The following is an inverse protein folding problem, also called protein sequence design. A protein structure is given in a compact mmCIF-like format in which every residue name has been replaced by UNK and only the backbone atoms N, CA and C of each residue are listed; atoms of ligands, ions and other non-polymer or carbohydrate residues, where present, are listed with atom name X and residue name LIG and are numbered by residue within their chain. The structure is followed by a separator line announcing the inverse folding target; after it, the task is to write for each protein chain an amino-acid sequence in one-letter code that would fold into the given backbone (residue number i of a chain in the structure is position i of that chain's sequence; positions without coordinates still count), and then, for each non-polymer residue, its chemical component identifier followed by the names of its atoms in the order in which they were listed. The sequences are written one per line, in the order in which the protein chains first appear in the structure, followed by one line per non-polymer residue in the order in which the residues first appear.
data_IF_190839687881
#
_entry.id   IF_190839687881
#
_cell.length_a   1.000
_cell.length_b   1.000
_cell.length_c   1.000
_cell.angle_alpha   90.00
_cell.angle_beta   90.00
_cell.angle_gamma   90.00
#
_symmetry.space_group_name_H-M   'P 1'
#
loop_
_entity.id
_entity.type
_entity.pdbx_description
1 polymer ?
#
# COMPACT_ATOMS: atom_id res chain seq x y z
N UNK A 1 -11.83 -6.00 17.94
CA UNK A 1 -10.84 -6.01 16.25
C UNK A 1 -10.34 -6.74 15.32
N UNK A 2 -10.40 -7.30 13.90
CA UNK A 2 -9.95 -7.90 13.02
C UNK A 2 -9.07 -7.30 12.99
N UNK A 3 -8.08 -7.85 13.47
CA UNK A 3 -6.96 -6.86 13.02
C UNK A 3 -6.19 -7.79 11.32
N UNK A 4 -6.69 -8.84 11.34
CA UNK A 4 -6.20 -9.84 9.68
C UNK A 4 -7.24 -9.53 8.35
N UNK A 5 -8.27 -9.07 8.76
CA UNK A 5 -9.01 -8.52 7.77
C UNK A 5 -8.90 -6.96 7.82
N UNK A 6 -8.53 -6.19 8.20
CA UNK A 6 -8.03 -4.91 8.36
C UNK A 6 -6.54 -4.79 7.39
N UNK A 7 -5.89 -5.50 8.02
CA UNK A 7 -4.42 -5.71 7.27
C UNK A 7 -4.79 -6.39 5.78
N UNK A 8 -5.77 -7.29 5.50
CA UNK A 8 -5.79 -8.00 4.06
C UNK A 8 -6.47 -6.62 3.54
N UNK A 9 -7.54 -5.97 3.87
CA UNK A 9 -7.93 -4.46 3.09
C UNK A 9 -7.00 -3.82 2.52
N UNK A 10 -5.81 -3.47 3.67
CA UNK A 10 -4.78 -2.45 3.08
C UNK A 10 -3.82 -2.76 2.34
N UNK A 11 -3.55 -4.55 2.02
CA UNK A 11 -2.43 -4.39 1.55
C UNK A 11 -3.69 -4.94 0.39
N UNK A 12 -4.78 -5.02 0.11
CA UNK A 12 -5.64 -4.97 -1.00
C UNK A 12 -5.24 -3.60 -2.06
N UNK A 13 -5.71 -2.59 -1.03
CA UNK A 13 -5.10 -1.24 -1.73
C UNK A 13 -4.06 -0.94 -2.25
N UNK A 14 -2.97 -1.65 -1.56
CA UNK A 14 -1.18 -1.40 -1.51
C UNK A 14 -1.69 -2.18 -3.07
N UNK A 15 -2.00 -3.10 -3.67
CA UNK A 15 -1.92 -3.96 -4.73
C UNK A 15 -2.48 -3.24 -5.65
N UNK A 16 -3.57 -2.24 -5.52
CA UNK A 16 -4.28 -1.22 -6.66
C UNK A 16 -3.78 -0.29 -6.74
N UNK A 17 -3.19 0.53 -6.02
CA UNK A 17 -2.16 1.38 -6.12
C UNK A 17 -1.01 1.42 -6.90
N UNK A 18 -0.09 0.15 -6.68
CA UNK A 18 0.98 -0.78 -7.43
C UNK A 18 0.57 -0.74 -8.66
N UNK A 19 -0.83 -1.37 -8.77
CA UNK A 19 -1.18 -1.44 -10.35
C UNK A 19 -1.15 -0.18 -11.07
N UNK A 20 -1.66 1.02 -10.61
CA UNK A 20 -2.25 1.98 -11.14
C UNK A 20 -0.73 2.93 -11.39
N UNK A 21 0.18 2.56 -10.55
CA UNK A 21 1.97 3.55 -10.91
C UNK A 21 2.41 2.77 -12.04
N UNK A 22 2.14 1.61 -12.25
CA UNK A 22 2.48 0.59 -13.48
C UNK A 22 2.53 1.25 -14.91
N UNK A 23 1.25 1.97 -15.22
CA UNK A 23 1.29 2.51 -16.66
C UNK A 23 1.74 3.73 -16.77
N UNK A 24 1.83 4.11 -15.29
CA UNK A 24 3.12 6.40 -15.03
C UNK A 24 3.96 6.12 -15.55
N UNK A 25 4.85 5.24 -15.22
CA UNK A 25 6.11 5.62 -15.44
C UNK A 25 7.23 5.10 -16.73
N UNK A 26 5.80 4.14 -17.55
CA UNK A 26 6.54 5.03 -19.51
C UNK A 26 6.11 5.81 -19.91
N UNK A 27 5.28 6.75 -19.10
CA UNK A 27 4.62 8.09 -20.14
C UNK A 27 4.99 8.80 -19.56
N UNK A 28 6.18 8.64 -18.36
CA UNK A 28 7.13 9.85 -18.06
C UNK A 28 8.31 10.25 -19.17
N UNK A 29 8.35 9.14 -19.89
CA UNK A 29 9.60 8.84 -20.96
C UNK A 29 8.98 9.70 -22.57
N UNK A 30 7.53 10.07 -22.12
CA UNK A 30 6.66 11.15 -23.84
C UNK A 30 6.53 12.08 -22.90
N UNK A 31 6.69 12.68 -21.95
CA UNK A 31 5.67 14.19 -21.66
C UNK A 31 7.48 15.04 -21.41
N UNK A 32 6.94 16.30 -21.67
CA UNK A 32 7.92 17.36 -21.27
C UNK A 32 7.11 18.36 -20.83
N UNK A 33 8.08 19.35 -19.94
CA UNK A 33 7.75 20.15 -19.63
C UNK A 33 6.60 20.53 -18.19
N UNK A 34 5.84 20.96 -18.57
CA UNK A 34 4.47 20.83 -17.40
C UNK A 34 3.76 19.41 -16.96
N UNK A 35 3.41 18.97 -17.44
CA UNK A 35 2.47 17.68 -18.17
C UNK A 35 3.96 16.64 -17.45
N UNK A 36 4.61 16.83 -17.58
CA UNK A 36 5.89 16.12 -16.83
C UNK A 36 5.49 16.15 -15.45
N UNK A 37 6.22 17.24 -14.93
CA UNK A 37 5.91 17.40 -13.42
C UNK A 37 4.81 17.11 -12.91
N UNK A 38 3.48 17.62 -13.72
CA UNK A 38 2.29 17.21 -12.96
C UNK A 38 2.04 15.66 -12.77
N UNK A 39 2.83 14.40 -14.00
CA UNK A 39 2.94 13.32 -13.81
C UNK A 39 3.54 12.47 -12.60
N UNK A 40 4.94 13.75 -12.59
CA UNK A 40 6.15 13.19 -11.96
C UNK A 40 5.73 13.47 -9.98
N UNK A 41 4.67 14.19 -9.62
CA UNK A 41 3.95 14.39 -8.67
C UNK A 41 2.66 13.81 -8.19
N UNK A 42 1.75 13.37 -9.12
CA UNK A 42 1.49 12.32 -9.09
C UNK A 42 1.84 10.81 -8.91
N UNK A 43 2.66 10.25 -9.44
CA UNK A 43 3.42 9.18 -9.32
C UNK A 43 4.08 9.23 -7.86
N UNK A 44 4.36 10.34 -7.36
CA UNK A 44 4.84 10.89 -5.85
C UNK A 44 4.28 10.05 -4.73
N UNK A 45 2.88 10.90 -5.32
CA UNK A 45 1.56 10.75 -3.92
C UNK A 45 1.15 9.32 -3.67
N UNK A 46 0.86 8.55 -5.24
CA UNK A 46 0.67 7.38 -5.42
C UNK A 46 1.80 6.82 -4.93
N UNK A 47 2.85 6.70 -4.96
CA UNK A 47 3.75 6.00 -4.42
C UNK A 47 3.63 5.84 -2.35
N UNK A 48 3.35 7.04 -2.56
CA UNK A 48 3.41 7.49 -0.83
C UNK A 48 2.50 6.38 -0.05
N UNK A 49 1.24 6.96 -0.75
CA UNK A 49 0.09 6.16 -0.21
C UNK A 49 0.53 4.40 -0.30
N UNK A 50 1.08 3.93 -1.62
CA UNK A 50 1.08 2.48 -1.87
C UNK A 50 2.14 1.89 -0.19
N UNK A 51 2.84 3.07 0.24
CA UNK A 51 3.91 2.16 1.09
C UNK A 51 3.47 2.19 2.32
N UNK A 52 2.52 3.23 2.63
CA UNK A 52 1.84 3.48 3.85
C UNK A 52 0.66 2.35 3.93
N UNK A 53 -0.25 2.28 2.85
CA UNK A 53 -1.10 1.14 2.94
C UNK A 53 -0.26 -0.34 3.13
N UNK A 54 0.67 -0.71 2.63
CA UNK A 54 1.68 -1.82 2.47
C UNK A 54 2.41 -2.45 4.13
N UNK A 55 3.13 -1.03 4.77
CA UNK A 55 3.32 -0.82 6.02
C UNK A 55 2.41 -1.00 6.94
N UNK A 56 1.14 -0.55 7.10
CA UNK A 56 -0.11 -0.03 7.97
C UNK A 56 -0.76 -1.95 7.96
N UNK A 57 -0.98 -2.65 6.33
CA UNK A 57 -1.05 -4.01 5.99
C UNK A 57 -0.35 -4.87 7.01
N UNK A 58 0.96 -4.96 6.98
CA UNK A 58 1.82 -5.86 7.65
C UNK A 58 1.83 -5.69 9.17
N UNK A 59 1.97 -4.21 9.27
CA UNK A 59 1.62 -4.48 10.74
C UNK A 59 0.52 -5.00 11.71
N UNK A 60 -0.74 -4.30 10.63
CA UNK A 60 -2.11 -5.30 11.58
C UNK A 60 -1.74 -6.39 11.16
N UNK A 61 -1.16 -7.42 10.33
CA UNK A 61 -1.47 -8.97 10.44
C UNK A 61 -0.49 -9.37 11.04
N UNK A 62 0.51 -8.69 11.41
CA UNK A 62 1.79 -8.51 13.10
C UNK A 62 1.18 -9.14 14.01
N UNK A 63 -0.04 -7.83 14.32
CA UNK A 63 -0.69 -7.66 15.26
C UNK A 63 -1.44 -8.65 15.50
N UNK A 64 -2.47 -9.23 14.26
CA UNK A 64 -3.43 -10.32 14.45
C UNK A 64 -2.63 -11.82 15.07
N UNK A 65 -1.45 -11.95 14.30
CA UNK A 65 -1.12 -13.32 14.23
C UNK A 65 -0.45 -13.05 16.32
N UNK A 66 -0.17 -12.41 16.60
CA UNK A 66 0.08 -11.99 18.05
C UNK A 66 -0.66 -12.31 19.17
N UNK A 67 -1.81 -11.23 18.36
CA UNK A 67 -3.30 -11.76 20.04
C UNK A 67 -3.73 -13.52 19.57
N UNK A 68 -3.65 -14.13 18.01
CA UNK A 68 -4.19 -15.20 18.04
C UNK A 68 -3.28 -15.84 18.89
N UNK A 69 -1.79 -16.14 18.73
CA UNK A 69 -0.93 -16.73 19.29
C UNK A 69 -1.43 -16.85 20.80
N UNK A 70 -1.12 -15.54 21.58
CA UNK A 70 -1.59 -15.30 23.23
C UNK A 70 -3.23 -15.31 23.15
N UNK A 71 -4.28 -15.62 22.79
CA UNK A 71 -5.27 -16.49 23.13
C UNK A 71 -4.70 -17.98 23.16
N UNK A 72 -4.12 -18.74 22.23
CA UNK A 72 -4.70 -19.98 22.26
C UNK A 72 -3.31 -20.55 23.64
N UNK A 73 -2.53 -19.45 24.44
CA UNK A 73 -1.77 -20.05 25.66
C UNK A 73 -2.70 -19.52 26.48
N UNK A 74 -3.83 -19.16 26.82
CA UNK A 74 -4.57 -18.64 27.76
C UNK A 74 -5.96 -19.86 27.75
N UNK A 75 -6.30 -20.46 26.77
CA UNK A 75 -6.87 -21.73 27.11
C UNK A 75 -6.44 -23.03 27.71
#
# INVERSE_FOLDING_TARGET
MDYREWGREYLREARMLKRHLAPLRPQLKTLTGEDKILLLNRIAMLTEMYLECLRTGQELLKKGDFFEARSKFKS
#
